data_IF_198117776444
#
_entry.id   IF_198117776444
#
_cell.length_a   1.000
_cell.length_b   1.000
_cell.length_c   1.000
_cell.angle_alpha   90.00
_cell.angle_beta   90.00
_cell.angle_gamma   90.00
#
_symmetry.space_group_name_H-M   'P 1'
#
loop_
_entity.id
_entity.type
_entity.pdbx_description
1 polymer ?
#
# COMPACT_ATOMS: atom_id res chain seq x y z
N UNK A 1 -15.93 -8.38 -47.10
CA UNK A 1 -14.64 -8.12 -46.81
C UNK A 1 -14.55 -7.44 -45.58
N UNK A 2 -14.34 -9.14 -45.09
CA UNK A 2 -14.06 -8.58 -43.22
C UNK A 2 -12.45 -8.97 -43.52
N UNK A 3 -12.49 -7.15 -43.23
CA UNK A 3 -10.76 -6.74 -43.22
C UNK A 3 -9.98 -7.39 -41.60
N UNK A 4 -9.24 -8.34 -42.29
CA UNK A 4 -8.22 -9.21 -40.73
C UNK A 4 -7.95 -7.98 -39.75
N UNK A 5 -8.38 -8.12 -38.78
CA UNK A 5 -7.68 -7.19 -37.82
C UNK A 5 -6.65 -7.23 -37.70
N UNK A 6 -5.57 -6.72 -38.04
CA UNK A 6 -4.62 -6.87 -38.52
C UNK A 6 -3.69 -6.90 -36.52
N UNK A 7 -3.47 -8.35 -36.38
CA UNK A 7 -2.79 -8.63 -35.15
C UNK A 7 -2.58 -7.20 -34.87
N UNK A 8 -2.60 -6.39 -33.65
CA UNK A 8 -1.56 -5.67 -33.02
C UNK A 8 -0.52 -6.66 -32.28
N UNK A 9 0.99 -6.66 -32.79
CA UNK A 9 1.83 -6.99 -31.51
C UNK A 9 1.96 -6.50 -30.67
N UNK A 10 0.88 -7.22 -29.52
CA UNK A 10 0.95 -6.46 -28.48
C UNK A 10 1.87 -6.89 -27.23
N UNK A 11 2.98 -6.64 -26.37
CA UNK A 11 4.01 -6.65 -25.90
C UNK A 11 3.63 -6.81 -24.40
N UNK A 12 4.08 -8.30 -23.49
CA UNK A 12 3.66 -8.08 -22.31
C UNK A 12 5.00 -7.32 -21.73
N UNK A 13 4.71 -6.80 -20.65
CA UNK A 13 5.46 -5.54 -20.01
C UNK A 13 5.30 -3.99 -20.76
N UNK A 14 5.13 -3.84 -21.43
CA UNK A 14 5.02 -2.74 -22.42
C UNK A 14 3.32 -2.04 -22.62
N UNK A 15 2.67 -3.13 -23.13
CA UNK A 15 1.02 -2.99 -23.45
C UNK A 15 0.21 -3.18 -22.12
N UNK A 16 0.64 -4.57 -21.67
CA UNK A 16 -0.14 -5.08 -20.61
C UNK A 16 1.29 -5.83 -19.93
N UNK A 17 0.71 -5.91 -18.75
CA UNK A 17 1.10 -6.82 -17.84
C UNK A 17 1.05 -8.24 -17.29
N UNK A 18 1.03 -9.39 -17.93
CA UNK A 18 0.89 -11.03 -18.09
C UNK A 18 1.84 -11.99 -16.65
N UNK A 19 1.37 -11.80 -15.76
CA UNK A 19 1.89 -13.12 -14.91
C UNK A 19 1.30 -13.97 -14.81
N UNK A 20 1.85 -15.24 -15.31
CA UNK A 20 1.20 -16.35 -15.11
C UNK A 20 2.02 -17.80 -14.29
N UNK A 21 3.05 -17.43 -14.14
CA UNK A 21 3.95 -18.34 -13.34
C UNK A 21 3.56 -18.03 -11.74
N UNK A 22 3.88 -19.34 -11.13
CA UNK A 22 3.45 -18.81 -9.18
C UNK A 22 4.96 -18.57 -8.32
N UNK A 23 4.68 -17.93 -7.53
CA UNK A 23 5.73 -17.84 -6.86
C UNK A 23 6.21 -16.78 -7.40
N UNK A 24 6.02 -16.04 -7.99
CA UNK A 24 6.88 -14.92 -9.03
C UNK A 24 6.79 -13.48 -8.14
N UNK A 25 7.60 -12.56 -7.85
CA UNK A 25 7.93 -11.54 -7.51
C UNK A 25 8.70 -10.86 -8.82
N UNK A 26 7.48 -9.77 -9.19
CA UNK A 26 8.14 -8.24 -10.21
C UNK A 26 8.05 -7.43 -9.81
N UNK A 27 9.03 -6.49 -9.95
CA UNK A 27 9.63 -5.16 -9.69
C UNK A 27 8.91 -4.05 -10.48
N UNK A 28 8.30 -3.27 -10.19
CA UNK A 28 7.67 -2.10 -10.93
C UNK A 28 8.66 -0.43 -10.72
N UNK A 29 8.76 -0.03 -11.50
CA UNK A 29 9.66 1.41 -11.61
C UNK A 29 8.94 2.52 -10.18
N UNK A 30 9.52 2.68 -9.76
CA UNK A 30 9.49 3.60 -8.33
C UNK A 30 9.11 4.91 -8.65
N UNK A 31 8.22 5.79 -8.23
CA UNK A 31 7.98 7.30 -8.37
C UNK A 31 7.66 7.64 -9.78
N UNK A 32 7.26 6.81 -10.51
CA UNK A 32 7.29 7.01 -12.24
C UNK A 32 5.72 6.06 -12.82
N UNK A 33 5.21 6.65 -13.06
CA UNK A 33 4.06 6.07 -13.73
C UNK A 33 3.93 4.72 -14.58
N UNK A 34 3.74 3.44 -13.68
CA UNK A 34 3.67 2.42 -14.56
C UNK A 34 1.88 1.90 -15.54
N UNK A 35 2.30 2.03 -16.85
CA UNK A 35 1.15 2.54 -17.48
C UNK A 35 1.04 0.83 -18.12
N UNK A 36 -0.16 0.46 -18.17
CA UNK A 36 -0.76 -0.40 -19.05
C UNK A 36 -1.99 -0.30 -19.74
N UNK A 37 -2.06 -0.08 -21.14
CA UNK A 37 -3.55 0.03 -21.68
C UNK A 37 -4.08 -0.66 -21.79
N UNK A 38 -4.08 -2.19 -21.41
CA UNK A 38 -4.76 -3.39 -22.30
C UNK A 38 -4.92 -3.89 -20.48
N UNK A 39 -4.31 -3.45 -19.67
CA UNK A 39 -4.54 -4.56 -18.54
C UNK A 39 -3.30 -5.18 -17.41
N UNK A 40 -3.25 -5.45 -16.33
CA UNK A 40 -2.29 -6.51 -15.26
C UNK A 40 -3.02 -7.28 -15.16
N UNK A 41 -2.39 -8.54 -15.23
CA UNK A 41 -3.38 -10.06 -14.99
C UNK A 41 -2.26 -10.76 -14.15
N UNK A 42 -2.48 -10.70 -12.94
CA UNK A 42 -1.78 -11.49 -12.23
C UNK A 42 -2.63 -12.93 -11.83
N UNK A 43 -2.08 -13.79 -12.68
CA UNK A 43 -2.78 -15.13 -12.83
C UNK A 43 -2.16 -16.60 -12.51
N UNK A 44 -0.92 -16.26 -12.17
CA UNK A 44 -0.24 -17.13 -10.98
C UNK A 44 -1.06 -16.94 -9.57
N UNK A 45 -0.35 -18.44 -8.68
CA UNK A 45 -0.21 -17.74 -7.42
C UNK A 45 1.22 -17.27 -6.75
N UNK A 46 0.73 -16.93 -5.36
CA UNK A 46 1.62 -16.35 -4.54
C UNK A 46 2.45 -15.46 -5.27
N UNK A 47 2.27 -14.85 -6.37
CA UNK A 47 2.58 -13.31 -7.06
C UNK A 47 2.96 -12.27 -6.18
N UNK A 48 3.46 -11.24 -6.41
CA UNK A 48 4.10 -10.26 -5.09
C UNK A 48 4.15 -9.17 -6.81
N UNK A 49 3.67 -8.46 -6.82
CA UNK A 49 4.17 -7.07 -7.43
C UNK A 49 4.39 -5.64 -6.65
N UNK A 50 5.65 -5.31 -6.87
CA UNK A 50 6.24 -4.58 -5.76
C UNK A 50 7.04 -3.77 -6.62
N UNK A 51 7.77 -2.82 -5.81
CA UNK A 51 8.74 -1.78 -6.10
C UNK A 51 10.30 -2.24 -6.54
N UNK A 52 11.49 -2.15 -6.86
CA UNK A 52 12.79 -1.85 -7.07
C UNK A 52 13.24 -0.48 -5.99
N UNK A 53 13.51 -0.65 -4.70
CA UNK A 53 14.19 0.55 -4.01
C UNK A 53 15.07 0.32 -3.74
N UNK A 54 16.06 1.19 -3.81
CA UNK A 54 17.33 1.21 -3.53
C UNK A 54 17.86 1.42 -2.09
N UNK A 55 17.64 0.61 -1.22
CA UNK A 55 17.90 1.04 0.48
C UNK A 55 18.88 1.70 0.87
N UNK A 56 20.32 1.22 -0.37
CA UNK A 56 21.43 1.29 0.06
C UNK A 56 22.02 2.62 -0.53
N UNK A 57 21.50 3.69 -0.92
CA UNK A 57 21.92 4.86 -1.15
C UNK A 57 21.70 5.95 0.09
N UNK A 58 22.62 7.04 -0.04
CA UNK A 58 22.33 7.88 0.89
C UNK A 58 21.38 8.41 1.33
N UNK A 59 20.56 8.62 0.42
CA UNK A 59 19.29 9.22 0.31
C UNK A 59 18.25 7.66 0.21
N UNK A 60 17.58 7.27 1.63
CA UNK A 60 16.86 6.17 1.33
C UNK A 60 15.16 6.48 0.22
N UNK A 61 15.35 5.64 -0.31
CA UNK A 61 14.41 5.60 -1.44
C UNK A 61 13.11 5.39 -0.86
N UNK A 62 12.23 5.61 -0.76
CA UNK A 62 10.33 5.28 -0.52
C UNK A 62 9.71 5.36 -1.56
N UNK A 63 9.02 3.77 -1.69
CA UNK A 63 8.27 3.28 -2.40
C UNK A 63 7.07 3.54 -2.52
N UNK A 64 6.82 4.20 -3.71
CA UNK A 64 5.91 5.31 -4.37
C UNK A 64 5.35 4.24 -5.72
N UNK A 65 4.05 3.49 -5.48
CA UNK A 65 4.04 2.36 -6.86
C UNK A 65 2.71 3.37 -7.14
N UNK A 66 3.03 3.96 -8.72
CA UNK A 66 1.99 4.45 -9.26
C UNK A 66 1.40 3.62 -10.62
N UNK A 67 0.43 2.85 -10.66
CA UNK A 67 -0.05 1.95 -12.14
C UNK A 67 -1.27 2.53 -12.35
N UNK A 68 -1.27 3.32 -14.09
CA UNK A 68 -2.43 3.63 -14.66
C UNK A 68 -2.76 2.40 -15.20
N UNK A 69 -3.97 1.78 -15.43
CA UNK A 69 -4.32 0.30 -16.29
C UNK A 69 -5.17 0.52 -16.71
N UNK A 70 -6.00 -0.27 -18.02
CA UNK A 70 -6.91 -0.37 -18.25
C UNK A 70 -8.10 -1.14 -17.51
N UNK A 71 -7.75 -2.78 -17.27
CA UNK A 71 -7.67 -3.46 -15.90
C UNK A 71 -6.60 -4.15 -15.24
N UNK A 72 -7.08 -4.17 -13.93
CA UNK A 72 -6.48 -5.39 -12.92
C UNK A 72 -7.12 -5.93 -12.42
N UNK A 73 -6.28 -7.42 -12.53
CA UNK A 73 -7.05 -8.93 -12.07
C UNK A 73 -5.87 -9.15 -11.08
N UNK A 74 -6.31 -9.71 -10.32
CA UNK A 74 -5.23 -10.51 -9.27
C UNK A 74 -6.37 -11.22 -8.80
N UNK A 75 -5.76 -12.98 -9.65
CA UNK A 75 -6.92 -14.18 -9.80
C UNK A 75 -7.35 -14.98 -8.33
N UNK A 76 -5.58 -14.94 -8.00
CA UNK A 76 -5.51 -15.67 -6.77
C UNK A 76 -5.55 -15.09 -5.27
N UNK A 77 -6.35 -15.79 -4.40
CA UNK A 77 -5.92 -14.91 -3.13
C UNK A 77 -4.41 -14.73 -2.02
N UNK A 78 -3.81 -15.72 -2.81
CA UNK A 78 -2.56 -15.86 -2.16
C UNK A 78 -1.44 -14.91 -2.95
N UNK A 79 -2.09 -14.16 -4.38
CA UNK A 79 -1.26 -13.19 -4.74
C UNK A 79 -1.59 -11.65 -4.51
N UNK A 80 -0.78 -10.64 -4.64
CA UNK A 80 -0.61 -8.92 -3.73
C UNK A 80 -0.24 -8.08 -4.79
N UNK A 81 -0.18 -6.74 -4.54
CA UNK A 81 0.66 -5.71 -4.71
C UNK A 81 0.77 -5.54 -3.52
N UNK A 82 2.62 -4.88 -3.33
CA UNK A 82 2.73 -4.89 -2.05
C UNK A 82 3.77 -3.88 -1.94
N UNK A 83 3.63 -2.61 -1.00
CA UNK A 83 4.50 -1.82 -0.81
C UNK A 83 4.55 -1.65 0.61
N UNK A 84 4.48 -2.74 1.79
CA UNK A 84 4.75 -2.73 3.01
C UNK A 84 6.18 -2.34 3.45
N UNK A 85 6.49 -1.99 4.71
CA UNK A 85 7.47 -1.23 4.97
C UNK A 85 8.24 -0.35 3.98
N UNK A 86 7.75 0.22 2.97
CA UNK A 86 8.75 0.63 1.96
C UNK A 86 8.38 2.03 2.53
N UNK A 87 7.86 2.92 3.56
CA UNK A 87 7.99 3.94 3.92
C UNK A 87 9.48 4.48 5.07
N UNK A 88 9.26 5.55 5.27
CA UNK A 88 9.77 6.02 6.47
C UNK A 88 10.51 4.85 7.20
N UNK A 89 11.63 5.11 7.67
CA UNK A 89 12.94 4.16 8.09
C UNK A 89 12.46 4.10 10.17
N UNK A 90 12.88 3.34 10.92
CA UNK A 90 12.61 3.86 12.23
C UNK A 90 13.30 5.26 12.81
N UNK A 91 12.72 5.84 13.34
CA UNK A 91 12.68 7.17 13.71
C UNK A 91 12.48 8.19 13.34
N UNK A 92 12.19 8.36 11.94
CA UNK A 92 11.90 9.08 10.92
C UNK A 92 10.33 9.13 10.95
N UNK A 93 9.90 10.20 10.00
CA UNK A 93 9.02 10.70 9.34
C UNK A 93 8.25 11.53 9.82
N UNK A 94 7.38 12.57 9.82
CA UNK A 94 6.49 13.14 10.60
C UNK A 94 5.58 12.82 11.69
N UNK A 95 5.28 11.62 12.21
CA UNK A 95 4.36 10.71 12.80
C UNK A 95 5.65 10.09 13.11
N UNK A 96 6.89 9.95 13.28
CA UNK A 96 7.91 8.63 14.45
C UNK A 96 7.05 9.21 15.94
N UNK A 97 7.41 7.49 16.57
CA UNK A 97 7.37 6.96 17.37
C UNK A 97 8.74 7.80 18.11
N UNK A 98 8.51 7.88 19.78
CA UNK A 98 9.58 8.33 20.06
C UNK A 98 10.58 7.68 20.79
N UNK A 99 12.13 7.59 20.77
CA UNK A 99 12.76 7.05 21.40
C UNK A 99 12.99 6.16 22.97
N UNK A 100 13.03 5.08 23.38
CA UNK A 100 12.47 4.20 24.44
C UNK A 100 13.87 4.08 25.33
N UNK A 101 13.95 4.95 26.76
CA UNK A 101 14.82 4.86 27.09
C UNK A 101 15.49 3.50 27.84
N UNK A 102 14.09 3.06 28.24
CA UNK A 102 14.26 1.48 29.20
C UNK A 102 13.50 0.26 28.20
N UNK A 103 13.50 0.26 26.89
CA UNK A 103 13.26 -0.69 26.07
C UNK A 103 11.68 -0.48 26.07
N UNK A 104 11.30 0.34 26.30
CA UNK A 104 9.67 0.84 25.83
C UNK A 104 9.91 2.41 24.70
N UNK A 105 8.91 2.03 23.30
CA UNK A 105 8.84 3.29 22.46
C UNK A 105 7.34 3.06 22.10
N UNK A 106 7.80 4.57 21.87
CA UNK A 106 6.03 4.55 20.96
C UNK A 106 6.33 3.93 19.33
N UNK A 107 4.91 3.22 19.20
CA UNK A 107 4.55 3.64 17.58
C UNK A 107 4.64 4.28 16.76
N UNK A 108 4.88 4.46 15.24
CA UNK A 108 4.64 5.43 14.49
C UNK A 108 3.22 5.65 14.12
N UNK A 109 2.99 6.74 14.01
CA UNK A 109 1.74 7.39 13.84
C UNK A 109 1.29 7.69 12.50
N UNK A 110 0.72 7.40 11.64
CA UNK A 110 -0.22 8.36 10.61
C UNK A 110 -1.52 7.85 10.55
N UNK A 111 -2.47 8.22 9.78
CA UNK A 111 -3.96 8.23 9.60
C UNK A 111 -4.50 8.26 11.04
N UNK A 112 -4.01 7.11 12.28
CA UNK A 112 -4.05 6.82 13.40
C UNK A 112 -2.87 7.44 14.24
N UNK A 113 -3.24 7.52 15.66
CA UNK A 113 -2.30 7.64 16.46
C UNK A 113 -1.28 6.55 16.18
N UNK A 114 0.03 6.52 16.84
CA UNK A 114 0.71 4.70 17.02
C UNK A 114 0.39 4.60 18.73
N UNK A 115 0.54 3.66 19.12
CA UNK A 115 0.55 3.35 20.56
C UNK A 115 1.68 3.48 21.23
N UNK A 116 1.01 4.69 22.45
CA UNK A 116 2.01 4.86 23.32
C UNK A 116 1.90 3.93 24.39
N UNK A 117 3.36 4.37 24.77
CA UNK A 117 3.73 3.31 26.22
C UNK A 117 4.57 4.44 27.43
N UNK A 118 5.37 3.98 28.44
CA UNK A 118 5.82 5.12 28.63
C UNK A 118 6.83 6.19 27.74
N UNK A 119 6.90 5.72 26.96
CA UNK A 119 7.05 6.99 25.61
C UNK A 119 5.90 7.21 24.57
N UNK A 120 6.09 8.66 24.10
CA UNK A 120 5.13 9.10 23.33
C UNK A 120 5.03 8.42 21.96
N UNK A 121 3.58 7.77 21.51
CA UNK A 121 3.45 6.96 20.43
C UNK A 121 3.07 8.51 19.09
N UNK A 122 3.58 8.26 17.83
CA UNK A 122 3.54 8.86 16.90
C UNK A 122 2.40 9.73 16.61
N UNK A 123 1.97 11.09 16.28
CA UNK A 123 0.97 11.62 16.39
C UNK A 123 0.62 11.20 14.58
N UNK A 124 -0.77 12.04 14.73
CA UNK A 124 -1.53 11.58 12.88
C UNK A 124 -1.22 13.14 12.23
N UNK A 125 -1.20 12.53 10.79
CA UNK A 125 -0.70 13.72 9.91
C UNK A 125 -1.66 13.18 8.82
N UNK A 126 -1.56 14.35 7.77
CA UNK A 126 -1.97 13.62 6.19
C UNK A 126 -3.35 13.88 6.35
N UNK A 127 -3.85 14.03 5.06
CA UNK A 127 -5.51 14.38 4.80
C UNK A 127 -6.23 13.25 4.55
N UNK A 128 -7.36 13.05 5.00
CA UNK A 128 -8.31 11.72 4.96
C UNK A 128 -8.58 11.34 3.01
N UNK A 129 -8.65 12.33 2.34
CA UNK A 129 -9.22 12.45 0.75
C UNK A 129 -7.77 11.73 0.18
N UNK A 130 -6.73 11.87 0.94
CA UNK A 130 -5.47 11.69 -0.21
C UNK A 130 -5.24 12.49 -1.90
N UNK A 131 -6.30 13.37 -1.87
CA UNK A 131 -6.09 14.08 -3.15
C UNK A 131 -5.06 15.44 -3.03
N UNK A 132 -4.85 15.99 -2.42
CA UNK A 132 -4.03 17.04 -1.85
C UNK A 132 -2.93 16.88 -1.56
N UNK A 133 -2.47 15.55 -0.73
CA UNK A 133 -0.97 14.68 -0.61
C UNK A 133 -1.17 13.55 0.08
N UNK A 134 -0.41 13.04 -0.44
CA UNK A 134 -0.22 11.46 -0.42
C UNK A 134 0.73 11.20 0.76
N UNK A 135 1.10 10.52 1.49
CA UNK A 135 2.50 10.22 2.67
C UNK A 135 2.73 8.79 2.81
N UNK A 136 4.08 8.78 2.70
CA UNK A 136 4.46 7.39 3.57
C UNK A 136 3.98 7.33 4.90
N UNK A 137 3.94 6.29 5.53
CA UNK A 137 4.10 5.49 6.72
C UNK A 137 4.94 6.26 7.48
N UNK A 138 5.05 6.74 8.66
CA UNK A 138 6.40 7.23 9.80
C UNK A 138 7.03 6.06 10.14
N UNK A 139 7.91 5.50 10.57
CA UNK A 139 8.70 4.28 11.90
C UNK A 139 8.41 4.74 12.97
N UNK A 140 8.48 3.73 13.39
CA UNK A 140 8.41 3.64 14.95
C UNK A 140 9.61 3.59 15.45
N UNK A 141 9.79 3.92 17.27
CA UNK A 141 10.83 4.31 18.12
C UNK A 141 11.68 3.32 17.78
N UNK A 142 13.10 3.84 17.96
CA UNK A 142 14.21 2.55 18.59
C UNK A 142 13.85 2.36 19.89
N UNK A 143 14.22 1.41 20.59
CA UNK A 143 14.42 1.10 22.12
C UNK A 143 16.06 1.81 22.33
N UNK A 144 16.27 1.69 23.40
CA UNK A 144 17.44 2.11 24.18
C UNK A 144 19.14 1.61 23.55
N UNK A 145 20.13 2.16 23.93
CA UNK A 145 21.65 1.98 23.50
C UNK A 145 21.81 0.39 23.99
N UNK A 146 21.11 0.28 25.45
CA UNK A 146 21.41 -1.23 25.93
C UNK A 146 20.47 -2.43 25.49
N UNK A 147 19.22 -2.06 24.66
CA UNK A 147 18.95 -2.87 24.01
C UNK A 147 18.71 -2.37 22.61
N UNK A 148 19.53 -3.44 21.42
CA UNK A 148 19.61 -3.04 20.28
C UNK A 148 18.30 -3.22 19.32
N UNK A 149 17.14 -2.60 19.48
CA UNK A 149 16.23 -2.60 19.00
C UNK A 149 15.67 -1.87 18.14
N UNK A 150 15.23 -2.07 16.71
CA UNK A 150 15.23 -1.33 15.94
C UNK A 150 13.85 -0.80 15.70
N UNK A 151 13.04 0.25 15.42
CA UNK A 151 11.58 0.34 15.31
C UNK A 151 11.26 -0.27 13.85
N UNK A 152 10.08 -0.31 13.59
CA UNK A 152 9.62 -1.00 12.32
C UNK A 152 10.15 0.20 11.42
N UNK A 153 9.98 -0.10 10.09
CA UNK A 153 9.89 1.33 8.89
C UNK A 153 8.07 1.20 8.88
N UNK A 154 7.72 2.48 8.11
CA UNK A 154 6.45 2.74 7.67
C UNK A 154 6.27 2.53 6.37
N UNK A 155 4.67 1.92 6.20
CA UNK A 155 4.35 1.53 4.84
C UNK A 155 4.73 2.49 3.61
N UNK A 156 4.80 2.17 2.68
CA UNK A 156 5.10 2.92 1.15
C UNK A 156 3.37 3.86 0.64
N UNK A 157 3.45 3.97 -0.54
CA UNK A 157 2.31 4.39 -0.78
C UNK A 157 1.72 3.60 -2.11
N UNK A 158 0.92 3.46 -2.76
CA UNK A 158 0.34 2.84 -3.62
C UNK A 158 -0.44 3.89 -4.58
N UNK A 159 -0.74 4.03 -5.74
CA UNK A 159 -1.34 4.98 -6.06
C UNK A 159 -2.05 4.37 -7.67
N UNK A 160 -3.15 3.70 -7.44
CA UNK A 160 -3.56 3.16 -8.94
C UNK A 160 -5.21 4.14 -9.37
N UNK A 161 -4.64 4.36 -10.54
CA UNK A 161 -5.52 4.67 -11.45
C UNK A 161 -5.99 3.48 -12.63
N UNK A 162 -7.75 3.20 -12.46
CA UNK A 162 -8.19 1.78 -13.00
C UNK A 162 -9.16 2.25 -13.95
N UNK A 163 -9.04 2.24 -15.11
CA UNK A 163 -10.24 2.78 -16.07
C UNK A 163 -10.98 1.86 -16.79
N UNK A 164 -11.05 0.80 -16.14
CA UNK A 164 -12.79 -0.21 -16.58
C UNK A 164 -12.39 -0.90 -15.86
N UNK A 165 -12.18 -1.71 -14.99
CA UNK A 165 -12.13 -2.84 -14.48
C UNK A 165 -11.15 -2.97 -13.10
N UNK A 166 -11.69 -3.70 -11.96
CA UNK A 166 -10.70 -4.01 -10.50
C UNK A 166 -11.17 -5.08 -10.03
N UNK A 167 -10.65 -6.24 -10.66
CA UNK A 167 -11.04 -7.55 -10.01
C UNK A 167 -9.96 -8.10 -8.87
N UNK A 168 -9.83 -8.27 -7.40
CA UNK A 168 -8.55 -8.53 -6.99
C UNK A 168 -9.44 -9.62 -5.96
N UNK A 169 -9.20 -10.78 -5.85
CA UNK A 169 -9.16 -11.72 -5.15
C UNK A 169 -8.04 -12.12 -3.93
N UNK A 170 -6.78 -11.12 -3.79
CA UNK A 170 -5.70 -11.20 -3.29
C UNK A 170 -6.03 -9.87 -2.54
N UNK A 171 -4.42 -9.57 -2.45
CA UNK A 171 -4.52 -8.21 -1.50
C UNK A 171 -3.51 -7.16 -2.01
N UNK A 172 -4.11 -6.04 -1.74
CA UNK A 172 -3.11 -4.56 -2.10
C UNK A 172 -2.96 -4.33 -0.74
N UNK A 173 -2.03 -3.58 -0.19
CA UNK A 173 -1.14 -3.76 1.11
C UNK A 173 0.06 -3.04 1.33
N UNK A 174 0.25 -1.64 2.01
CA UNK A 174 0.88 -0.39 2.65
C UNK A 174 1.18 -0.94 3.54
N UNK A 175 1.70 -2.14 4.27
CA UNK A 175 1.20 -2.15 5.85
C UNK A 175 3.10 -1.54 6.90
N UNK A 176 2.66 -1.25 7.80
CA UNK A 176 3.86 -1.25 8.27
C UNK A 176 4.41 -1.96 8.79
N UNK A 177 6.05 -1.93 9.10
CA UNK A 177 7.30 -2.92 9.50
C UNK A 177 7.03 -3.07 11.44
N UNK A 178 6.91 -4.56 11.73
CA UNK A 178 7.60 -4.33 13.07
C UNK A 178 8.36 -4.17 13.50
N UNK A 179 8.94 -3.53 14.48
CA UNK A 179 9.72 -3.50 15.28
C UNK A 179 10.89 -4.62 15.53
N UNK A 180 12.14 -4.43 15.83
CA UNK A 180 12.99 -5.97 15.88
C UNK A 180 12.62 -6.38 17.59
N UNK A 181 12.47 -7.68 17.42
CA UNK A 181 12.20 -8.21 18.78
C UNK A 181 13.01 -9.32 19.57
N UNK A 182 14.13 -8.23 19.98
CA UNK A 182 14.93 -8.45 20.93
C UNK A 182 14.72 -7.70 21.78
N UNK A 183 13.47 -8.41 23.17
CA UNK A 183 13.12 -7.57 23.94
C UNK A 183 11.96 -6.66 23.69
N UNK A 184 11.09 -6.94 22.80
CA UNK A 184 9.10 -6.48 22.01
C UNK A 184 9.93 -4.69 22.11
N UNK A 185 11.08 -3.89 22.24
CA UNK A 185 11.57 -3.10 22.89
C UNK A 185 11.36 -1.65 21.64
N UNK A 186 11.27 -2.48 20.17
CA UNK A 186 11.15 -1.40 19.16
C UNK A 186 9.68 -1.32 18.88
N UNK A 187 9.35 -0.17 18.28
CA UNK A 187 7.83 0.36 17.86
C UNK A 187 7.73 0.00 16.50
N UNK A 188 6.26 -0.29 16.48
CA UNK A 188 5.79 -0.70 14.82
C UNK A 188 5.54 0.54 14.25
N UNK A 189 6.23 0.55 12.94
CA UNK A 189 5.99 1.66 11.65
C UNK A 189 4.84 1.28 11.78
N UNK A 190 4.14 3.16 11.02
CA UNK A 190 2.95 3.03 10.72
C UNK A 190 2.26 2.21 9.24
N UNK A 191 1.03 2.22 8.94
CA UNK A 191 0.98 1.76 7.66
C UNK A 191 0.99 3.23 6.51
N UNK A 192 1.00 2.72 5.53
CA UNK A 192 1.31 3.82 4.56
C UNK A 192 -0.01 4.48 3.92
N UNK A 193 -0.24 4.73 3.22
CA UNK A 193 -1.14 5.40 1.97
C UNK A 193 -1.68 4.70 0.51
N UNK A 194 -2.85 4.51 0.35
CA UNK A 194 -3.36 3.44 -0.63
C UNK A 194 -4.54 4.41 -1.46
N UNK A 195 -4.38 5.23 -2.59
CA UNK A 195 -5.23 5.82 -3.60
C UNK A 195 -5.47 4.92 -4.27
N UNK A 196 -6.96 4.87 -4.32
CA UNK A 196 -7.24 3.72 -5.97
C UNK A 196 -8.73 4.92 -6.62
N UNK A 197 -8.19 5.14 -7.71
CA UNK A 197 -9.20 5.95 -8.47
C UNK A 197 -10.22 5.09 -9.69
N UNK A 198 -11.04 4.62 -9.49
CA UNK A 198 -11.99 4.04 -10.62
C UNK A 198 -12.21 5.36 -12.15
N UNK A 199 -12.02 5.50 -12.88
CA UNK A 199 -12.55 6.26 -14.04
C UNK A 199 -13.55 5.55 -14.83
N UNK A 200 -14.23 4.28 -14.81
CA UNK A 200 -15.39 3.35 -15.34
C UNK A 200 -16.63 4.59 -15.17
N UNK A 201 -16.69 4.97 -14.26
CA UNK A 201 -17.98 5.73 -14.18
C UNK A 201 -18.23 7.09 -15.15
N UNK A 202 -16.92 7.72 -14.81
CA UNK A 202 -17.07 9.25 -15.60
C UNK A 202 -16.82 8.82 -17.25
N UNK A 203 -16.79 7.89 -17.88
CA UNK A 203 -16.81 7.61 -19.63
C UNK A 203 -18.43 7.39 -19.90
N UNK A 204 -18.84 8.28 -20.99
CA UNK A 204 -19.85 8.51 -21.13
C UNK A 204 -20.72 6.46 -21.72
N UNK A 205 -20.31 5.87 -21.45
CA UNK A 205 -20.69 4.88 -21.41
C UNK A 205 -20.41 3.77 -20.35
N UNK A 206 -21.87 4.04 -19.72
CA UNK A 206 -22.00 3.25 -18.19
C UNK A 206 -21.10 1.88 -18.55
N UNK A 207 -20.35 1.77 -18.03
CA UNK A 207 -19.49 0.53 -18.03
C UNK A 207 -20.05 -0.17 -16.53
N UNK A 208 -21.11 -1.24 -16.69
CA UNK A 208 -21.62 -2.02 -15.79
C UNK A 208 -20.60 -3.20 -15.28
N UNK A 209 -19.31 -3.23 -15.58
CA UNK A 209 -18.48 -4.01 -14.99
C UNK A 209 -18.07 -3.76 -13.44
N UNK A 210 -18.76 -5.12 -12.73
CA UNK A 210 -18.97 -5.38 -11.59
C UNK A 210 -17.23 -5.16 -10.68
N UNK A 211 -16.98 -4.40 -9.82
CA UNK A 211 -15.45 -4.57 -9.21
C UNK A 211 -15.10 -5.58 -8.03
N UNK A 212 -14.42 -6.04 -7.63
CA UNK A 212 -14.00 -6.57 -6.32
C UNK A 212 -12.89 -6.13 -5.96
N UNK A 213 -13.04 -6.01 -4.77
CA UNK A 213 -12.04 -4.92 -4.08
C UNK A 213 -10.61 -6.17 -2.92
N UNK A 214 -11.29 -7.30 -2.91
CA UNK A 214 -10.32 -8.18 -1.98
C UNK A 214 -10.03 -7.41 -0.92
N UNK A 215 -8.84 -7.77 -0.20
CA UNK A 215 -8.47 -7.30 0.72
C UNK A 215 -7.55 -5.92 0.70
N UNK A 216 -7.67 -5.22 1.04
CA UNK A 216 -7.15 -3.96 0.85
C UNK A 216 -6.17 -3.27 2.69
N UNK A 217 -5.22 -3.18 2.75
CA UNK A 217 -4.64 -3.23 4.15
C UNK A 217 -3.50 -1.77 4.17
N UNK A 218 -3.69 -0.77 5.26
CA UNK A 218 -2.61 0.05 5.75
C UNK A 218 -2.22 -0.06 7.36
N UNK A 219 -2.14 -1.10 7.61
CA UNK A 219 -1.99 -1.45 8.87
C UNK A 219 -0.96 -0.93 9.55
N UNK A 220 -0.83 -0.71 10.68
CA UNK A 220 1.05 -0.63 10.97
C UNK A 220 1.64 -1.77 12.09
N UNK A 221 2.81 -1.85 12.26
CA UNK A 221 3.18 -2.96 12.25
C UNK A 221 2.78 -3.12 14.11
N UNK A 222 3.66 -4.47 14.73
CA UNK A 222 3.84 -4.64 16.03
C UNK A 222 1.76 -4.77 16.41
N UNK A 223 1.29 -5.39 15.69
CA UNK A 223 -0.23 -5.35 15.64
C UNK A 223 -0.16 -6.01 17.19
N UNK A 224 -1.60 -5.79 18.07
CA UNK A 224 -1.67 -6.20 19.41
C UNK A 224 -0.36 -6.53 20.24
N UNK A 225 0.41 -5.37 20.16
CA UNK A 225 1.27 -5.20 21.26
C UNK A 225 0.90 -3.62 21.64
N UNK A 226 1.70 -3.34 22.40
CA UNK A 226 1.66 -1.72 23.34
C UNK A 226 2.70 -1.19 22.53
N UNK A 227 3.17 -1.15 21.59
CA UNK A 227 3.77 0.05 21.01
C UNK A 227 3.25 -0.43 19.36
N UNK A 228 2.29 -0.70 19.11
CA UNK A 228 1.72 -1.10 17.61
C UNK A 228 2.23 0.68 17.27
N UNK A 229 2.42 0.07 15.74
CA UNK A 229 2.44 0.99 15.23
C UNK A 229 0.86 1.60 14.28
N UNK A 230 0.36 3.13 14.35
CA UNK A 230 -0.70 3.53 13.89
C UNK A 230 -1.54 3.17 12.57
N UNK A 231 -2.75 2.76 11.86
CA UNK A 231 -2.85 3.17 10.45
C UNK A 231 -2.93 3.56 9.88
N UNK A 232 -2.39 3.34 8.65
CA UNK A 232 -2.36 4.61 7.38
C UNK A 232 -3.31 5.08 7.13
N UNK A 233 -3.68 5.36 5.60
CA UNK A 233 -5.32 6.02 5.11
C UNK A 233 -4.91 5.07 4.03
N UNK A 234 -6.59 5.17 2.97
CA UNK A 234 -7.19 4.42 1.92
C UNK A 234 -7.77 5.27 1.51
N UNK A 235 -7.93 5.98 0.66
CA UNK A 235 -9.11 6.41 0.26
C UNK A 235 -9.55 5.38 -1.49
N UNK A 236 -10.99 5.53 -1.87
CA UNK A 236 -11.10 4.86 -2.86
C UNK A 236 -12.45 5.54 -4.02
N UNK A 237 -12.26 6.17 -4.80
CA UNK A 237 -12.69 7.22 -6.13
C UNK A 237 -13.71 6.59 -7.16
N UNK A 238 -14.36 6.89 -7.28
CA UNK A 238 -15.22 6.60 -8.65
C UNK A 238 -16.29 5.28 -8.23
N UNK A 239 -16.17 5.03 -7.06
CA UNK A 239 -17.83 4.41 -6.75
C UNK A 239 -18.15 4.29 -5.70
N UNK A 240 -19.73 3.84 -5.47
CA UNK A 240 -20.06 3.97 -4.21
C UNK A 240 -19.14 2.39 -3.27
N UNK A 241 -18.99 2.20 -2.53
CA UNK A 241 -18.52 0.45 -1.87
C UNK A 241 -19.76 0.37 -1.10
N UNK A 242 -19.96 -1.47 -1.21
CA UNK A 242 -20.97 -1.96 -0.39
C UNK A 242 -19.98 -1.98 0.96
N UNK A 243 -21.05 -2.53 1.80
CA UNK A 243 -20.75 -2.92 3.33
C UNK A 243 -20.08 -4.62 3.42
N UNK A 244 -19.95 -5.02 2.76
CA UNK A 244 -19.07 -6.47 2.03
C UNK A 244 -17.40 -5.81 1.54
N UNK A 245 -17.75 -4.86 0.70
CA UNK A 245 -16.39 -4.52 0.16
C UNK A 245 -15.36 -4.02 1.82
N UNK A 246 -16.04 -2.99 2.17
CA UNK A 246 -16.02 -1.96 3.43
C UNK A 246 -15.40 -2.73 4.72
N UNK A 247 -16.23 -3.87 4.77
CA UNK A 247 -15.47 -5.16 5.81
C UNK A 247 -13.93 -5.51 5.18
N UNK A 248 -13.55 -5.23 3.87
CA UNK A 248 -12.38 -6.10 3.37
C UNK A 248 -10.98 -5.18 3.25
N UNK A 249 -11.55 -3.97 4.29
CA UNK A 249 -10.65 -2.66 3.76
C UNK A 249 -10.21 -2.25 5.31
N UNK A 250 -8.91 -2.62 5.57
CA UNK A 250 -8.67 -1.46 7.00
C UNK A 250 -7.35 -0.78 6.66
N UNK A 251 -7.53 0.85 7.26
CA UNK A 251 -8.23 1.17 8.05
C UNK A 251 -9.54 1.70 6.94
N UNK A 252 -10.80 1.85 7.79
CA UNK A 252 -12.53 2.37 7.01
C UNK A 252 -11.67 3.22 5.47
N UNK A 253 -12.15 3.30 4.54
CA UNK A 253 -11.37 4.10 3.00
C UNK A 253 -12.38 5.49 3.70
N UNK A 254 -12.24 6.76 3.06
CA UNK A 254 -12.56 7.70 2.81
C UNK A 254 -13.28 7.18 1.44
N UNK A 255 -14.23 7.53 0.70
CA UNK A 255 -14.84 6.60 -0.53
C UNK A 255 -15.60 7.87 -0.48
N UNK A 256 -15.88 7.97 -2.22
CA UNK A 256 -16.67 8.77 -2.82
C UNK A 256 -16.71 8.54 -4.12
N UNK A 257 -18.07 8.62 -4.68
CA UNK A 257 -18.55 8.48 -6.01
C UNK A 257 -18.68 9.74 -6.97
N UNK A 258 -17.90 9.55 -8.41
CA UNK A 258 -18.09 10.38 -8.85
C UNK A 258 -19.65 11.31 -9.15
N UNK A 259 -20.99 12.20 -8.62
CA UNK A 259 -21.55 12.81 -9.19
C UNK A 259 -21.86 13.06 -10.37
#
# INVERSE_FOLDING_TARGET
>A
MLSFIQSSNLKNGVDFLLINENKKITQLKNNEWNNYNFGIFLLGENITLTLKCNRNKKEKEFGHLKIKTSHLWIKHSSSKIDCSQLGYPSNQGPGKGERGRYGRCGGGGYGTKGEENDEQGGEIYGEETLLKQIHFGSGGGDGSAWIQSSGGSGGGIIELIIEQQLINHGSIQSNGGSGSRDGDAGGGGSGGSILIELQCQSQSHSNKLEQTFGTITCIGGNQNKINEGGKGRIAIYGIELSADDILKIDPKPFNRSYK
#
